data_IF_499138900383
#
_entry.id   IF_499138900383
#
_cell.length_a   1.000
_cell.length_b   1.000
_cell.length_c   1.000
_cell.angle_alpha   90.00
_cell.angle_beta   90.00
_cell.angle_gamma   90.00
#
_symmetry.space_group_name_H-M   'P 1'
#
loop_
_entity.id
_entity.type
_entity.pdbx_description
1 polymer ?
#
# COMPACT_ATOMS: atom_id res chain seq x y z
N UNK A 1 25.61 17.09 9.05
CA UNK A 1 25.80 15.66 9.69
C UNK A 1 25.03 15.15 8.74
N UNK A 2 25.61 14.14 8.24
CA UNK A 2 25.77 12.95 7.46
C UNK A 2 25.04 11.98 8.30
N UNK A 3 24.03 11.69 7.27
CA UNK A 3 22.84 10.16 8.04
C UNK A 3 24.10 8.85 7.33
N UNK A 4 23.47 8.22 8.11
CA UNK A 4 23.66 6.41 7.97
C UNK A 4 22.70 6.05 6.86
N UNK A 5 21.70 6.52 7.26
CA UNK A 5 20.37 6.16 6.74
C UNK A 5 18.93 6.93 6.57
N UNK A 6 18.51 7.30 5.56
CA UNK A 6 17.52 8.12 5.44
C UNK A 6 16.33 7.14 5.04
N UNK A 7 15.28 6.94 5.82
CA UNK A 7 14.01 6.19 5.04
C UNK A 7 12.89 7.14 4.61
N UNK A 8 12.37 7.01 3.69
CA UNK A 8 10.87 7.94 2.83
C UNK A 8 10.16 6.92 2.52
N UNK A 9 9.57 8.10 3.49
CA UNK A 9 7.72 7.61 3.67
C UNK A 9 8.09 7.08 5.21
N UNK A 10 6.86 6.86 5.66
CA UNK A 10 6.79 6.28 7.22
C UNK A 10 5.65 5.69 7.40
N UNK A 11 5.55 4.85 6.03
CA UNK A 11 4.13 3.78 6.68
C UNK A 11 4.63 1.96 7.23
N UNK A 12 4.31 1.32 6.89
CA UNK A 12 4.51 0.05 7.88
C UNK A 12 5.64 -0.45 7.25
N UNK A 13 6.57 -0.47 6.13
CA UNK A 13 7.91 -0.95 5.71
C UNK A 13 9.00 -0.47 6.31
N UNK A 14 8.99 0.82 6.39
CA UNK A 14 10.06 1.66 7.46
C UNK A 14 9.73 1.85 8.11
N UNK A 15 8.29 1.69 8.83
CA UNK A 15 8.33 1.48 10.43
C UNK A 15 8.76 0.10 11.08
N UNK A 16 8.61 -0.88 10.45
CA UNK A 16 9.73 -2.44 10.66
C UNK A 16 10.94 -1.96 10.94
N UNK A 17 11.47 -1.11 10.07
CA UNK A 17 12.82 -1.00 10.07
C UNK A 17 13.13 -0.09 10.70
N UNK A 18 12.25 0.67 11.38
CA UNK A 18 13.17 1.55 12.34
C UNK A 18 12.83 0.76 13.59
N UNK A 19 11.94 -0.46 13.23
CA UNK A 19 11.83 -1.06 15.11
C UNK A 19 12.56 -1.81 14.91
N UNK A 20 13.52 -2.74 13.95
CA UNK A 20 14.26 -2.91 13.70
C UNK A 20 16.08 -2.57 14.04
N UNK A 21 15.61 -1.14 13.19
CA UNK A 21 17.55 -0.42 14.41
C UNK A 21 17.18 -0.22 15.72
N UNK A 22 15.97 0.01 16.55
CA UNK A 22 15.66 0.33 17.85
C UNK A 22 16.07 -1.07 18.53
N UNK A 23 16.27 -2.08 18.22
CA UNK A 23 16.32 -3.14 19.25
C UNK A 23 18.05 -3.97 18.66
N UNK A 24 17.82 -4.09 17.51
CA UNK A 24 18.98 -4.79 17.40
C UNK A 24 20.60 -3.65 17.53
N UNK A 25 19.77 -1.94 17.95
CA UNK A 25 20.76 -1.10 17.33
C UNK A 25 21.48 -0.46 15.96
N UNK A 26 22.00 -0.01 15.33
CA UNK A 26 23.23 0.16 14.55
C UNK A 26 24.12 0.30 15.86
N UNK A 27 25.31 0.45 15.50
CA UNK A 27 26.61 0.32 15.92
C UNK A 27 26.29 1.92 16.93
N UNK A 28 26.99 2.10 18.04
CA UNK A 28 26.42 3.20 18.71
C UNK A 28 26.43 4.69 18.50
N UNK A 29 26.92 5.33 16.95
CA UNK A 29 27.44 6.26 16.45
C UNK A 29 26.73 6.38 15.41
N UNK A 30 25.92 5.71 15.21
CA UNK A 30 25.06 5.50 13.41
C UNK A 30 23.74 6.35 13.70
N UNK A 31 23.51 6.62 12.22
CA UNK A 31 22.81 8.51 12.68
C UNK A 31 21.56 7.91 11.82
N UNK A 32 20.41 7.61 11.75
CA UNK A 32 18.99 7.49 11.01
C UNK A 32 18.18 8.30 10.84
N UNK A 33 17.43 8.87 10.07
CA UNK A 33 16.41 9.74 9.68
C UNK A 33 14.87 9.07 9.08
N UNK A 34 13.76 9.09 9.01
CA UNK A 34 12.60 8.60 8.67
C UNK A 34 11.88 10.23 8.58
N UNK A 35 11.29 10.34 6.78
CA UNK A 35 10.38 11.46 6.32
C UNK A 35 9.07 11.25 6.30
N UNK A 36 8.22 11.82 6.70
CA UNK A 36 7.43 11.63 6.07
C UNK A 36 6.20 12.71 5.98
N UNK A 37 5.25 12.59 4.93
CA UNK A 37 4.82 13.48 4.65
C UNK A 37 3.42 13.99 4.76
N UNK A 38 2.67 13.23 6.04
CA UNK A 38 1.45 13.50 6.85
C UNK A 38 1.75 14.04 8.21
N UNK A 39 1.04 14.70 8.98
CA UNK A 39 1.33 14.95 10.00
C UNK A 39 1.84 14.46 11.36
N UNK A 40 1.25 12.73 11.26
CA UNK A 40 1.51 11.77 12.20
C UNK A 40 1.25 10.61 11.39
N UNK A 41 1.79 9.37 12.14
CA UNK A 41 1.43 8.27 11.20
C UNK A 41 -0.23 7.74 10.92
N UNK A 42 -0.02 7.54 9.75
CA UNK A 42 -1.49 6.93 9.68
C UNK A 42 -1.86 5.81 8.41
N UNK A 43 -2.23 5.05 8.47
CA UNK A 43 -2.65 3.96 7.60
C UNK A 43 -3.87 3.82 6.90
N UNK A 44 -3.97 3.83 5.64
CA UNK A 44 -5.30 3.74 4.71
C UNK A 44 -6.51 4.30 5.22
N UNK A 45 -6.62 5.46 6.01
CA UNK A 45 -7.42 6.15 6.60
C UNK A 45 -8.96 6.17 5.81
N UNK A 46 -9.00 6.21 4.23
CA UNK A 46 -10.27 5.98 3.99
C UNK A 46 -10.96 4.90 3.68
N UNK A 47 -9.92 3.65 4.20
CA UNK A 47 -10.97 2.54 3.75
C UNK A 47 -10.83 2.14 5.37
N UNK A 48 -11.20 2.74 6.32
CA UNK A 48 -10.76 1.80 7.73
C UNK A 48 -12.91 1.79 8.03
N UNK A 49 -13.37 0.99 7.09
CA UNK A 49 -14.24 0.75 7.01
C UNK A 49 -15.08 -0.22 8.21
N UNK A 50 -16.02 0.42 9.31
CA UNK A 50 -16.73 -0.82 10.32
C UNK A 50 -16.13 -1.92 10.51
N UNK A 51 -15.62 -3.05 11.15
CA UNK A 51 -16.27 -4.11 11.20
C UNK A 51 -14.79 -5.16 10.35
N UNK A 52 -14.37 -4.24 9.23
CA UNK A 52 -13.53 -4.89 8.31
C UNK A 52 -12.13 -5.23 8.98
N UNK A 53 -11.69 -6.31 8.57
CA UNK A 53 -10.63 -7.26 8.89
C UNK A 53 -9.28 -7.06 8.18
N UNK A 54 -8.25 -7.27 8.51
CA UNK A 54 -6.64 -7.78 8.52
C UNK A 54 -7.07 -9.59 7.68
N UNK A 55 -6.11 -9.13 6.43
CA UNK A 55 -6.44 -10.07 5.59
C UNK A 55 -5.28 -11.51 5.76
N UNK A 56 -4.37 -10.91 6.87
CA UNK A 56 -2.97 -11.42 7.30
C UNK A 56 -3.60 -11.60 8.94
N UNK A 57 -2.80 -12.96 9.08
CA UNK A 57 -2.31 -13.32 10.56
C UNK A 57 -1.52 -11.81 11.58
N UNK A 58 -2.26 -11.76 12.73
CA UNK A 58 -1.24 -11.20 13.66
C UNK A 58 0.18 -11.37 13.77
N UNK A 59 0.56 -12.70 13.68
CA UNK A 59 2.05 -12.84 13.57
C UNK A 59 2.32 -12.34 12.56
N UNK A 60 1.96 -11.86 11.13
CA UNK A 60 2.72 -10.87 10.15
C UNK A 60 2.72 -9.85 10.70
N UNK A 61 2.92 -9.24 11.89
CA UNK A 61 3.19 -7.87 12.43
C UNK A 61 4.58 -7.37 12.17
N UNK A 62 4.99 -6.18 12.95
CA UNK A 62 6.16 -5.55 12.45
C UNK A 62 8.04 -6.58 12.99
N UNK A 63 7.41 -7.50 13.89
CA UNK A 63 8.84 -8.11 14.29
C UNK A 63 8.48 -9.84 14.70
N UNK A 64 7.31 -10.29 15.01
CA UNK A 64 7.15 -11.71 15.39
C UNK A 64 8.17 -12.51 14.57
N UNK A 65 8.00 -12.34 13.84
CA UNK A 65 8.42 -13.71 12.45
C UNK A 65 10.05 -13.49 12.16
N UNK A 66 10.47 -11.91 12.78
CA UNK A 66 12.05 -11.81 12.98
C UNK A 66 12.19 -12.37 14.40
N UNK A 67 11.77 -12.05 15.37
CA UNK A 67 11.80 -11.71 16.73
C UNK A 67 10.55 -12.14 17.60
N UNK A 68 10.25 -13.32 18.03
CA UNK A 68 8.99 -13.35 19.01
C UNK A 68 9.04 -12.66 20.14
N UNK A 69 10.10 -12.39 20.96
CA UNK A 69 10.13 -11.73 21.86
C UNK A 69 10.44 -10.04 21.76
N UNK A 70 10.32 -9.59 20.48
CA UNK A 70 10.24 -8.30 20.37
C UNK A 70 9.49 -7.04 21.40
N UNK A 71 9.66 -5.99 21.28
CA UNK A 71 8.56 -5.13 21.81
C UNK A 71 7.60 -4.63 20.86
N UNK A 72 7.97 -5.28 20.15
CA UNK A 72 7.09 -4.38 19.12
C UNK A 72 6.52 -5.21 18.26
N UNK A 73 5.87 -6.53 18.68
CA UNK A 73 4.76 -7.75 18.32
C UNK A 73 3.56 -7.11 19.22
N UNK A 74 2.92 -7.98 18.03
CA UNK A 74 1.12 -7.09 18.04
C UNK A 74 0.86 -7.76 19.78
N UNK A 75 1.30 -9.07 19.72
CA UNK A 75 0.98 -9.62 21.54
C UNK A 75 1.46 -8.55 22.51
N UNK A 76 2.23 -8.16 22.67
CA UNK A 76 3.43 -6.95 23.73
C UNK A 76 2.14 -5.61 23.52
N UNK A 77 1.97 -5.49 22.00
CA UNK A 77 0.89 -3.85 22.32
C UNK A 77 -0.37 -4.22 23.00
N UNK A 78 -1.22 -5.36 22.51
CA UNK A 78 -2.40 -6.19 23.08
C UNK A 78 -1.87 -6.48 24.95
N UNK A 79 -0.93 -6.79 25.10
CA UNK A 79 -0.56 -6.61 27.02
C UNK A 79 -0.90 -5.65 27.24
N UNK A 80 0.11 -4.39 26.36
CA UNK A 80 0.43 -3.49 27.03
C UNK A 80 -1.03 -2.07 26.88
N UNK A 81 -1.48 -2.52 26.24
CA UNK A 81 -3.41 -2.13 26.46
C UNK A 81 -4.26 -2.43 27.11
N UNK A 82 -3.99 -3.41 27.67
CA UNK A 82 -4.66 -4.89 28.70
C UNK A 82 -5.51 -5.17 28.09
N UNK A 83 -5.43 -5.81 26.90
CA UNK A 83 -6.78 -6.60 25.47
C UNK A 83 -6.14 -7.76 25.40
N UNK A 84 -5.27 -8.43 25.73
CA UNK A 84 -4.75 -9.59 25.58
C UNK A 84 -5.66 -10.74 25.51
N UNK A 85 -5.91 -10.92 27.03
CA UNK A 85 -7.20 -11.55 27.69
C UNK A 85 -8.08 -11.94 26.70
N UNK A 86 -8.55 -10.73 26.48
CA UNK A 86 -9.73 -10.35 25.45
C UNK A 86 -9.83 -10.84 23.88
N UNK A 87 -8.57 -10.33 23.46
CA UNK A 87 -8.34 -10.51 22.16
C UNK A 87 -8.21 -12.55 22.17
N UNK A 88 -7.59 -13.15 23.03
CA UNK A 88 -7.31 -14.45 22.91
C UNK A 88 -9.00 -14.88 22.67
N UNK A 89 -9.92 -14.53 23.62
CA UNK A 89 -11.13 -15.17 24.31
C UNK A 89 -11.74 -15.34 22.76
N UNK A 90 -11.61 -14.46 21.41
CA UNK A 90 -12.14 -14.12 20.16
C UNK A 90 -11.35 -15.08 19.13
N UNK A 91 -10.64 -15.96 19.33
CA UNK A 91 -10.60 -16.96 18.56
C UNK A 91 -10.00 -16.89 17.12
N UNK A 92 -9.30 -15.25 17.34
CA UNK A 92 -9.51 -14.65 15.88
C UNK A 92 -7.96 -14.18 15.65
N UNK A 93 -7.43 -15.03 14.18
CA UNK A 93 -6.45 -14.67 13.70
C UNK A 93 -6.02 -13.00 13.12
N UNK A 94 -7.09 -12.41 12.35
CA UNK A 94 -7.30 -11.35 11.73
C UNK A 94 -7.76 -10.49 12.54
N UNK A 95 -7.29 -9.43 13.25
CA UNK A 95 -7.84 -8.43 14.13
C UNK A 95 -8.51 -7.45 13.00
N UNK A 96 -9.30 -6.43 13.51
CA UNK A 96 -9.59 -5.50 12.42
C UNK A 96 -9.08 -4.43 12.11
N UNK A 97 -8.62 -4.12 11.25
CA UNK A 97 -8.43 -2.92 10.40
C UNK A 97 -7.96 -1.31 11.40
N UNK A 98 -8.56 -1.09 12.13
CA UNK A 98 -9.20 -0.73 13.35
C UNK A 98 -7.88 -0.67 14.21
N UNK A 99 -7.74 -2.12 14.74
CA UNK A 99 -6.79 -2.31 15.60
C UNK A 99 -6.16 -2.57 15.48
N UNK A 100 -5.20 -3.23 13.70
CA UNK A 100 -4.28 -3.08 13.44
C UNK A 100 -3.55 -1.93 13.05
N UNK A 101 -4.63 -0.81 12.81
CA UNK A 101 -4.25 0.21 12.75
C UNK A 101 -3.90 1.15 13.98
N UNK A 102 -4.11 1.13 14.97
CA UNK A 102 -3.92 1.28 16.33
C UNK A 102 -2.41 0.71 16.97
N UNK A 103 -2.42 -0.71 16.43
CA UNK A 103 -1.43 -1.26 16.63
C UNK A 103 -0.04 -0.59 15.88
N UNK A 104 -0.11 -0.25 14.91
CA UNK A 104 0.83 0.60 14.12
C UNK A 104 1.29 1.63 14.79
N UNK A 105 0.33 2.72 15.38
CA UNK A 105 0.40 3.96 15.83
C UNK A 105 0.89 3.57 17.17
N UNK A 106 0.67 3.17 17.64
CA UNK A 106 1.55 2.87 19.00
C UNK A 106 2.70 2.40 19.27
N UNK A 107 2.82 1.58 18.13
CA UNK A 107 4.51 1.41 17.64
C UNK A 107 5.38 2.86 17.10
N UNK A 108 4.85 3.36 16.22
CA UNK A 108 5.29 4.13 15.32
C UNK A 108 5.41 5.42 16.80
N UNK A 109 4.13 5.74 18.11
CA UNK A 109 4.88 6.49 19.19
C UNK A 109 5.99 6.68 19.80
N UNK A 110 6.38 5.01 19.79
CA UNK A 110 7.38 4.56 20.56
C UNK A 110 8.71 5.31 19.93
N UNK A 111 8.37 5.38 18.79
CA UNK A 111 9.46 5.95 17.68
C UNK A 111 9.77 6.66 16.97
N UNK A 112 8.68 7.94 17.64
CA UNK A 112 8.58 9.40 17.51
C UNK A 112 9.75 10.27 17.42
N UNK A 113 10.62 9.96 17.97
CA UNK A 113 12.20 10.50 17.50
C UNK A 113 12.85 10.09 16.56
N UNK A 114 12.82 9.17 15.81
CA UNK A 114 13.04 8.74 14.56
C UNK A 114 12.43 9.60 12.99
N UNK A 115 11.68 9.92 13.21
CA UNK A 115 10.76 10.12 12.21
C UNK A 115 10.47 12.04 11.76
N UNK A 116 10.51 12.75 11.57
CA UNK A 116 10.00 13.99 11.13
C UNK A 116 9.04 13.62 10.21
N UNK A 117 7.64 14.44 10.53
CA UNK A 117 6.53 14.33 10.04
C UNK A 117 5.97 15.61 9.55
N UNK A 118 5.26 15.92 8.71
CA UNK A 118 4.66 16.71 7.84
C UNK A 118 5.75 17.47 6.45
N UNK A 119 6.86 16.67 6.04
CA UNK A 119 8.25 17.04 5.18
C UNK A 119 7.87 15.54 3.98
N UNK A 120 6.82 16.41 2.75
CA UNK A 120 7.81 15.86 1.80
C UNK A 120 8.39 15.67 1.13
N UNK A 121 9.38 14.77 0.63
CA UNK A 121 10.25 14.30 0.31
C UNK A 121 10.25 14.39 -1.38
N UNK A 122 10.58 15.47 -2.03
CA UNK A 122 10.31 16.08 -3.64
C UNK A 122 11.37 15.59 -4.53
N UNK A 123 12.58 15.98 -4.41
CA UNK A 123 13.91 15.44 -5.27
C UNK A 123 14.82 14.66 -4.18
N UNK A 124 16.08 13.84 -5.42
CA UNK A 124 17.31 13.09 -4.67
C UNK A 124 18.00 13.61 -5.91
N UNK A 125 19.28 13.49 -5.05
CA UNK A 125 20.39 13.83 -6.37
C UNK A 125 21.57 13.81 -5.71
N UNK A 126 22.66 13.39 -6.44
CA UNK A 126 23.67 12.64 -6.16
C UNK A 126 24.53 13.84 -5.55
N UNK A 127 25.50 13.28 -4.72
CA UNK A 127 26.66 14.35 -4.02
C UNK A 127 28.03 14.04 -4.40
N UNK A 128 28.14 14.47 -5.58
CA UNK A 128 29.79 13.82 -6.12
C UNK A 128 31.42 14.23 -5.18
N UNK A 129 31.65 13.18 -5.27
CA UNK A 129 33.13 13.48 -4.68
C UNK A 129 33.87 13.87 -6.06
N UNK A 130 35.58 13.93 -5.75
CA UNK A 130 36.64 14.73 -6.60
C UNK A 130 36.92 13.78 -7.96
N UNK A 131 36.49 12.66 -7.46
CA UNK A 131 36.66 11.53 -8.51
C UNK A 131 35.87 11.72 -9.71
N UNK A 132 34.72 12.34 -9.84
CA UNK A 132 33.14 12.00 -10.26
C UNK A 132 32.62 10.99 -10.26
N UNK A 133 32.56 10.33 -8.67
CA UNK A 133 31.62 9.40 -8.51
C UNK A 133 30.76 10.06 -6.72
N UNK A 134 29.59 9.16 -7.19
CA UNK A 134 28.59 9.70 -6.21
C UNK A 134 29.22 8.71 -4.62
N UNK A 135 28.88 9.59 -3.44
CA UNK A 135 29.29 9.88 -2.47
C UNK A 135 28.64 9.75 -1.43
N UNK A 136 27.43 10.82 -1.54
CA UNK A 136 26.07 10.74 -0.76
C UNK A 136 25.01 10.94 -1.56
N UNK A 137 24.22 10.95 -0.73
CA UNK A 137 22.36 11.51 -1.81
C UNK A 137 22.22 12.82 -0.83
N UNK A 138 21.51 13.40 -1.70
CA UNK A 138 20.83 15.00 -1.10
C UNK A 138 19.43 14.29 -1.08
N UNK A 139 18.74 14.52 0.05
CA UNK A 139 17.23 13.67 0.15
C UNK A 139 16.97 15.88 0.35
N UNK A 140 15.92 16.15 -0.42
CA UNK A 140 15.48 17.32 -0.25
C UNK A 140 14.09 17.45 -0.27
N UNK A 141 13.73 18.35 0.70
CA UNK A 141 12.05 18.27 1.61
C UNK A 141 11.28 19.86 1.07
N UNK A 142 10.09 19.40 1.21
CA UNK A 142 9.28 20.63 1.38
C UNK A 142 8.34 20.15 2.85
N UNK A 143 7.99 21.33 3.20
CA UNK A 143 6.67 21.10 4.40
C UNK A 143 5.49 21.80 3.77
N UNK A 144 4.83 22.25 4.46
CA UNK A 144 2.89 22.17 4.63
C UNK A 144 3.18 23.88 4.25
N UNK A 145 3.95 24.71 4.92
CA UNK A 145 4.17 25.99 4.69
C UNK A 145 5.13 26.38 3.61
N UNK A 146 5.49 25.22 2.48
CA UNK A 146 6.46 25.45 1.21
C UNK A 146 7.83 25.79 1.83
N UNK A 147 8.46 25.45 3.13
CA UNK A 147 9.61 25.16 3.81
C UNK A 147 10.73 24.44 2.69
N UNK A 148 11.37 24.81 2.48
CA UNK A 148 12.62 23.83 1.68
C UNK A 148 13.84 23.17 2.91
N UNK A 149 13.94 21.93 3.03
CA UNK A 149 15.05 21.66 3.65
C UNK A 149 15.91 20.36 2.81
N UNK A 150 16.95 20.23 3.32
CA UNK A 150 18.20 19.27 2.46
C UNK A 150 18.70 18.53 3.38
N UNK A 151 18.75 16.96 3.59
CA UNK A 151 19.79 15.64 4.30
C UNK A 151 20.46 15.61 3.41
N UNK A 152 21.88 15.12 4.10
CA UNK A 152 22.52 14.20 3.03
C UNK A 152 22.49 12.68 4.12
N UNK A 153 22.81 11.61 3.56
CA UNK A 153 22.42 10.09 3.27
C UNK A 153 23.80 9.64 3.00
N UNK A 154 24.42 8.38 3.53
CA UNK A 154 25.39 7.10 3.18
C UNK A 154 23.74 6.34 2.43
N UNK A 155 22.82 5.98 2.59
CA UNK A 155 21.81 5.01 2.29
C UNK A 155 20.99 5.69 2.32
N UNK A 156 19.62 5.38 1.36
CA UNK A 156 18.26 5.72 1.59
C UNK A 156 17.63 4.72 1.10
N UNK A 157 16.03 4.66 1.76
CA UNK A 157 15.34 3.58 1.88
C UNK A 157 13.93 4.25 1.03
N UNK A 158 13.83 3.77 -0.09
CA UNK A 158 12.47 4.31 -0.42
C UNK A 158 11.34 3.09 -0.11
N UNK A 159 10.33 3.93 0.63
CA UNK A 159 9.08 3.27 0.58
C UNK A 159 7.66 4.04 0.58
N UNK A 160 7.61 4.80 -0.54
CA UNK A 160 6.83 5.94 -0.82
C UNK A 160 4.96 5.66 -0.60
N UNK A 161 4.70 4.23 -0.36
CA UNK A 161 3.45 3.45 -0.49
C UNK A 161 2.61 3.70 -2.04
N UNK A 162 1.81 3.01 -2.50
CA UNK A 162 1.20 2.95 -3.56
C UNK A 162 0.33 3.88 -3.39
N UNK A 163 0.04 4.58 -5.21
CA UNK A 163 -0.88 5.27 -5.97
C UNK A 163 -2.20 5.32 -5.99
N UNK A 164 -2.79 5.73 -5.99
CA UNK A 164 -4.38 5.38 -6.62
C UNK A 164 -4.01 5.29 -7.38
N UNK A 165 -5.51 4.21 -8.40
CA UNK A 165 -5.11 3.61 -10.08
C UNK A 165 -6.39 4.33 -10.43
N UNK A 166 -6.56 5.28 -11.45
CA UNK A 166 -7.78 5.55 -12.23
C UNK A 166 -7.79 4.81 -13.22
N UNK A 167 -9.00 4.42 -14.23
CA UNK A 167 -9.10 3.98 -14.95
C UNK A 167 -8.79 4.68 -16.10
N UNK A 168 -8.22 4.40 -17.69
CA UNK A 168 -7.69 5.03 -18.63
C UNK A 168 -8.57 6.14 -19.25
N UNK A 169 -8.01 7.38 -19.31
CA UNK A 169 -8.84 8.14 -19.81
C UNK A 169 -9.81 8.72 -18.86
N UNK A 170 -9.74 8.34 -17.22
CA UNK A 170 -10.61 8.87 -15.85
C UNK A 170 -9.34 9.98 -15.46
N UNK A 171 -9.84 11.26 -15.54
CA UNK A 171 -8.50 12.53 -15.05
C UNK A 171 -9.77 12.73 -13.66
N UNK A 172 -9.02 13.09 -12.02
CA UNK A 172 -9.37 13.50 -11.19
C UNK A 172 -10.06 14.60 -10.91
N UNK A 173 -9.43 15.94 -12.60
CA UNK A 173 -10.52 17.07 -12.67
C UNK A 173 -11.71 16.87 -13.20
N UNK A 174 -11.42 16.11 -13.68
CA UNK A 174 -12.60 15.64 -14.74
C UNK A 174 -13.73 15.18 -13.89
N UNK A 175 -14.12 14.65 -12.44
CA UNK A 175 -14.64 13.40 -12.16
C UNK A 175 -15.28 13.76 -10.92
N UNK A 176 -16.50 14.94 -11.17
CA UNK A 176 -16.67 15.85 -9.74
C UNK A 176 -17.94 14.75 -8.98
N UNK A 177 -17.78 14.46 -7.70
CA UNK A 177 -18.11 13.09 -7.03
C UNK A 177 -17.49 11.98 -7.18
N UNK A 178 -16.28 11.85 -7.99
CA UNK A 178 -15.69 10.37 -8.28
C UNK A 178 -15.21 10.72 -7.72
N UNK A 179 -14.63 9.43 -6.15
CA UNK A 179 -13.29 9.23 -5.32
C UNK A 179 -13.19 7.88 -5.85
N UNK A 180 -11.61 7.95 -5.52
CA UNK A 180 -10.96 6.68 -5.45
C UNK A 180 -11.41 5.62 -3.67
N UNK A 181 -11.62 4.92 -4.26
CA UNK A 181 -11.45 4.16 -2.84
C UNK A 181 -10.69 3.92 -1.35
N UNK A 182 -9.96 4.56 -1.73
CA UNK A 182 -8.96 5.45 -0.58
C UNK A 182 -9.00 6.92 -0.10
N UNK A 183 -10.30 7.58 -0.90
CA UNK A 183 -10.70 8.81 0.06
C UNK A 183 -12.61 8.42 -0.05
N UNK A 184 -12.79 6.66 0.22
CA UNK A 184 -14.48 6.61 0.38
C UNK A 184 -15.08 7.22 1.50
N UNK A 185 -14.62 6.94 3.32
CA UNK A 185 -15.09 7.54 3.92
C UNK A 185 -14.88 8.97 4.30
N UNK A 186 -13.88 9.65 4.16
CA UNK A 186 -13.55 11.19 4.35
C UNK A 186 -14.92 12.17 3.16
N UNK A 187 -14.99 11.24 2.12
CA UNK A 187 -16.04 11.54 1.07
C UNK A 187 -17.73 11.44 1.67
N UNK A 188 -18.19 10.51 2.39
CA UNK A 188 -19.01 10.14 2.97
C UNK A 188 -19.78 11.29 3.81
N UNK A 189 -18.90 11.65 4.39
CA UNK A 189 -19.06 12.58 5.56
C UNK A 189 -18.76 14.14 4.96
N UNK A 190 -18.03 14.66 4.26
CA UNK A 190 -18.21 15.64 3.27
C UNK A 190 -19.26 15.75 2.37
N UNK A 191 -19.77 15.18 1.53
CA UNK A 191 -20.25 15.09 0.52
C UNK A 191 -21.85 14.45 1.22
N UNK A 192 -21.92 12.95 1.38
CA UNK A 192 -23.16 12.37 1.33
C UNK A 192 -23.69 11.94 2.66
N UNK A 193 -23.60 13.22 3.41
CA UNK A 193 -23.83 12.59 5.25
C UNK A 193 -25.16 12.21 5.37
N UNK A 194 -26.26 12.64 4.86
CA UNK A 194 -27.69 12.47 4.55
C UNK A 194 -28.03 10.98 4.46
N UNK A 195 -27.82 10.32 5.40
CA UNK A 195 -27.97 8.77 5.01
C UNK A 195 -29.39 8.61 4.98
N UNK A 196 -30.56 9.38 5.20
CA UNK A 196 -31.74 9.10 4.44
C UNK A 196 -31.87 9.77 2.89
N UNK A 197 -31.42 10.23 2.28
CA UNK A 197 -31.10 10.75 1.33
C UNK A 197 -31.50 9.28 0.15
N UNK A 198 -32.30 9.34 -1.07
CA UNK A 198 -32.33 8.22 -2.20
C UNK A 198 -31.16 8.59 -3.36
N UNK A 199 -29.54 8.40 -2.67
CA UNK A 199 -28.25 8.56 -3.52
C UNK A 199 -28.58 7.44 -4.06
N UNK A 200 -27.86 8.10 -5.62
CA UNK A 200 -27.20 6.71 -6.43
C UNK A 200 -25.95 6.94 -6.53
N UNK A 201 -25.35 5.73 -5.96
CA UNK A 201 -23.87 5.37 -6.25
C UNK A 201 -23.72 4.17 -6.57
N UNK A 202 -22.62 4.74 -7.36
CA UNK A 202 -21.84 3.73 -8.19
C UNK A 202 -20.67 3.17 -7.61
N UNK A 203 -20.01 2.32 -8.05
CA UNK A 203 -18.71 1.46 -7.38
C UNK A 203 -18.06 0.66 -8.52
N UNK A 204 -16.92 0.84 -9.02
CA UNK A 204 -16.54 0.72 -9.91
C UNK A 204 -15.19 -0.35 -9.15
N UNK A 205 -15.17 -1.58 -9.62
CA UNK A 205 -14.03 -2.62 -9.37
C UNK A 205 -14.69 -3.82 -9.06
N UNK A 206 -14.13 -5.37 -8.83
CA UNK A 206 -13.82 -6.16 -8.29
C UNK A 206 -12.96 -6.93 -7.38
N UNK A 207 -12.14 -5.88 -6.78
CA UNK A 207 -11.66 -6.34 -5.32
C UNK A 207 -12.25 -6.23 -4.44
N UNK A 208 -11.62 -6.66 -3.37
CA UNK A 208 -11.72 -6.24 -1.57
C UNK A 208 -12.62 -5.29 -1.22
N UNK A 209 -12.04 -4.19 -1.67
CA UNK A 209 -12.43 -2.47 -1.32
C UNK A 209 -13.83 -1.88 -1.89
N UNK A 210 -14.18 -2.84 -3.60
CA UNK A 210 -15.35 -2.58 -3.97
C UNK A 210 -16.29 -3.47 -3.07
N UNK A 211 -16.27 -4.26 -3.02
CA UNK A 211 -17.04 -5.19 -2.21
C UNK A 211 -17.38 -4.63 -1.04
N UNK A 212 -16.76 -4.07 -0.04
CA UNK A 212 -16.68 -3.70 1.46
C UNK A 212 -17.71 -2.05 1.43
N UNK A 213 -17.20 -1.43 -0.09
CA UNK A 213 -17.67 -0.28 -0.14
C UNK A 213 -19.15 -0.81 -0.34
N UNK A 214 -19.47 -1.46 -1.32
CA UNK A 214 -20.71 -2.08 -1.20
C UNK A 214 -21.65 -2.68 -0.33
N UNK A 215 -21.05 -3.21 0.31
CA UNK A 215 -21.67 -3.74 1.65
C UNK A 215 -21.74 -2.46 2.76
N UNK A 216 -21.31 -1.54 2.60
CA UNK A 216 -20.96 -0.14 3.58
C UNK A 216 -22.10 0.49 3.75
N UNK A 217 -22.12 0.65 1.89
CA UNK A 217 -23.18 1.48 1.31
C UNK A 217 -24.53 1.21 1.58
N UNK A 218 -24.90 -0.21 1.32
CA UNK A 218 -26.17 -1.03 1.54
C UNK A 218 -26.54 -0.61 2.85
N UNK A 219 -25.42 -1.37 4.05
CA UNK A 219 -25.95 -1.36 5.17
C UNK A 219 -26.26 0.10 5.86
N UNK A 220 -25.74 1.20 5.29
CA UNK A 220 -26.04 2.57 5.88
C UNK A 220 -26.89 3.47 5.67
N UNK A 221 -27.11 3.21 4.39
CA UNK A 221 -27.97 4.30 3.49
C UNK A 221 -28.85 3.09 3.17
N UNK A 222 -30.17 3.65 3.80
CA UNK A 222 -31.41 2.76 3.77
C UNK A 222 -31.80 2.81 2.42
N UNK A 223 -32.02 4.06 2.17
CA UNK A 223 -32.89 4.91 0.68
C UNK A 223 -31.73 4.22 -0.62
N UNK A 224 -30.80 3.97 -0.26
CA UNK A 224 -29.84 4.54 -1.77
C UNK A 224 -30.00 2.99 -2.93
N UNK A 225 -30.01 3.66 -3.89
CA UNK A 225 -29.41 2.82 -5.01
C UNK A 225 -27.80 2.09 -5.19
N UNK A 226 -27.65 1.07 -4.96
CA UNK A 226 -26.11 1.06 -5.12
C UNK A 226 -25.77 -0.18 -6.53
N UNK A 227 -25.14 0.88 -7.33
CA UNK A 227 -24.73 -0.12 -8.62
C UNK A 227 -23.24 -0.38 -8.51
N UNK A 228 -23.14 -1.83 -8.60
CA UNK A 228 -21.42 -2.43 -8.70
C UNK A 228 -21.66 -2.77 -10.29
N UNK A 229 -20.33 -1.91 -10.51
CA UNK A 229 -20.03 -2.36 -11.79
C UNK A 229 -18.28 -3.02 -11.70
N UNK A 230 -18.65 -4.30 -12.83
CA UNK A 230 -17.34 -5.27 -12.66
C UNK A 230 -16.82 -5.41 -14.25
N UNK A 231 -15.61 -5.63 -14.56
CA UNK A 231 -14.96 -6.44 -15.69
C UNK A 231 -15.53 -7.71 -16.09
N UNK A 232 -15.15 -8.75 -15.05
CA UNK A 232 -15.42 -9.89 -15.02
C UNK A 232 -17.12 -10.32 -15.15
N UNK A 233 -16.74 -11.79 -15.20
CA UNK A 233 -18.71 -12.09 -15.12
C UNK A 233 -18.67 -12.41 -13.28
N UNK A 234 -17.99 -12.36 -12.62
CA UNK A 234 -18.62 -12.41 -11.35
C UNK A 234 -17.21 -11.97 -10.34
N UNK A 235 -17.67 -11.56 -9.42
CA UNK A 235 -16.90 -11.77 -7.98
C UNK A 235 -16.27 -12.73 -7.56
N UNK A 236 -14.55 -12.84 -7.58
CA UNK A 236 -13.81 -14.19 -7.37
C UNK A 236 -13.28 -13.94 -6.09
N UNK A 237 -13.17 -15.04 -5.55
CA UNK A 237 -12.84 -15.67 -3.81
C UNK A 237 -11.33 -15.36 -3.82
N UNK A 238 -10.69 -14.78 -2.68
CA UNK A 238 -9.45 -14.85 -2.81
C UNK A 238 -8.89 -16.44 -2.43
N UNK A 239 -8.04 -16.94 -3.39
CA UNK A 239 -7.77 -17.97 -2.77
C UNK A 239 -6.16 -17.88 -1.73
N UNK A 240 -6.83 -18.20 -0.20
CA UNK A 240 -5.69 -18.24 0.49
C UNK A 240 -5.43 -19.83 1.43
N UNK A 241 -5.77 -20.36 0.45
CA UNK A 241 -5.65 -21.80 1.00
C UNK A 241 -4.31 -22.21 1.05
N UNK A 242 -3.46 -23.04 1.78
CA UNK A 242 -2.72 -23.51 2.88
C UNK A 242 -1.29 -23.21 2.04
N UNK A 243 -1.45 -24.31 1.04
CA UNK A 243 -0.13 -24.15 0.16
C UNK A 243 0.06 -22.99 -0.92
N UNK A 244 -1.24 -22.62 -1.62
CA UNK A 244 -1.08 -21.37 -2.40
C UNK A 244 -0.37 -20.22 -1.59
N UNK A 245 -0.90 -19.94 0.26
CA UNK A 245 -0.58 -18.76 0.57
C UNK A 245 1.31 -18.98 1.20
N UNK A 246 1.75 -20.27 0.90
CA UNK A 246 3.06 -20.34 1.02
C UNK A 246 4.16 -19.25 -0.15
N UNK A 247 3.09 -18.88 -0.75
CA UNK A 247 4.25 -17.95 -2.20
C UNK A 247 4.28 -16.38 -1.41
N UNK A 248 3.71 -15.92 -0.09
CA UNK A 248 3.96 -15.00 0.70
C UNK A 248 4.77 -15.25 2.18
N UNK A 249 5.21 -16.65 2.04
CA UNK A 249 6.17 -16.78 2.99
C UNK A 249 7.59 -15.66 2.84
N UNK A 250 8.26 -15.54 3.52
CA UNK A 250 9.85 -14.82 3.42
C UNK A 250 11.01 -16.50 2.88
N UNK A 251 10.40 -17.20 3.39
CA UNK A 251 11.50 -18.48 3.04
C UNK A 251 11.91 -18.76 1.06
N UNK A 252 10.36 -18.39 0.23
CA UNK A 252 10.03 -18.41 -0.84
C UNK A 252 10.49 -17.51 -1.82
N UNK A 253 11.06 -16.09 -0.89
CA UNK A 253 11.88 -15.24 -1.76
C UNK A 253 13.12 -15.41 -2.45
N UNK A 254 13.71 -16.48 -1.63
CA UNK A 254 15.11 -16.84 -2.27
C UNK A 254 15.19 -17.75 -3.79
N UNK A 255 14.36 -18.54 -3.45
CA UNK A 255 14.08 -19.44 -4.52
C UNK A 255 13.53 -18.64 -5.95
N UNK A 256 12.26 -17.56 -5.87
CA UNK A 256 11.58 -16.65 -6.69
C UNK A 256 12.47 -15.51 -7.14
N UNK A 257 13.62 -15.06 -6.07
CA UNK A 257 14.29 -14.60 -6.89
C UNK A 257 15.11 -14.54 -7.92
N UNK A 258 15.79 -15.88 -7.66
CA UNK A 258 16.63 -16.69 -8.72
C UNK A 258 16.05 -17.44 -9.81
N UNK A 259 15.08 -17.29 -10.00
CA UNK A 259 14.38 -17.31 -11.78
C UNK A 259 14.44 -16.54 -12.58
N UNK A 260 13.99 -16.88 -13.60
CA UNK A 260 14.74 -16.46 -15.15
C UNK A 260 13.10 -15.13 -14.92
N UNK A 261 13.17 -14.33 -15.84
CA UNK A 261 12.23 -12.95 -15.92
C UNK A 261 10.93 -13.52 -16.23
N UNK A 262 10.99 -14.62 -17.22
CA UNK A 262 9.87 -15.56 -18.13
C UNK A 262 8.77 -16.31 -16.61
N UNK A 263 10.59 -17.10 -15.89
CA UNK A 263 9.06 -17.98 -14.76
C UNK A 263 8.56 -16.48 -13.57
N UNK A 264 9.64 -16.15 -13.25
CA UNK A 264 8.62 -15.04 -12.81
C UNK A 264 7.44 -14.32 -13.08
N UNK A 265 7.32 -13.95 -14.12
CA UNK A 265 6.09 -13.48 -14.72
C UNK A 265 5.28 -14.37 -14.92
N UNK A 266 4.82 -15.60 -14.93
CA UNK A 266 4.28 -16.60 -15.83
C UNK A 266 4.09 -17.18 -13.76
N UNK A 267 4.68 -17.10 -12.86
CA UNK A 267 4.67 -17.45 -11.29
C UNK A 267 3.53 -16.19 -11.04
N UNK A 268 3.52 -14.83 -11.13
CA UNK A 268 2.92 -13.46 -10.63
C UNK A 268 1.78 -13.60 -11.27
N UNK A 269 1.26 -13.67 -12.57
CA UNK A 269 0.37 -14.20 -13.79
C UNK A 269 -0.39 -15.18 -13.49
N UNK A 270 -0.37 -16.46 -12.41
CA UNK A 270 -0.69 -17.38 -12.14
C UNK A 270 -1.56 -17.17 -11.06
N UNK A 271 -0.94 -16.65 -10.00
CA UNK A 271 -1.09 -16.21 -8.38
C UNK A 271 -1.99 -15.07 -8.47
N UNK A 272 -2.10 -14.17 -9.19
CA UNK A 272 -2.13 -13.09 -9.02
C UNK A 272 -3.70 -12.86 -8.16
N UNK A 273 -4.42 -13.69 -8.47
CA UNK A 273 -5.62 -13.86 -7.61
C UNK A 273 -5.83 -14.13 -6.24
N UNK A 274 -4.60 -14.27 -5.58
CA UNK A 274 -4.50 -14.28 -4.22
C UNK A 274 -4.39 -12.99 -3.09
N UNK A 275 -4.27 -12.14 -4.33
CA UNK A 275 -4.05 -10.45 -3.76
C UNK A 275 -4.40 -9.40 -4.67
N UNK A 276 -5.03 -9.59 -5.92
CA UNK A 276 -5.31 -8.92 -6.95
C UNK A 276 -6.82 -8.85 -7.13
N UNK A 277 -8.00 -8.23 -7.43
CA UNK A 277 -9.30 -8.33 -8.21
C UNK A 277 -10.06 -9.41 -7.26
N UNK A 278 -9.82 -9.91 -6.09
CA UNK A 278 -10.35 -10.98 -5.53
C UNK A 278 -10.94 -10.32 -3.94
N UNK A 279 -11.79 -10.83 -3.42
CA UNK A 279 -12.56 -10.84 -2.21
C UNK A 279 -12.95 -12.00 -1.19
N UNK A 280 -12.35 -11.32 -0.05
CA UNK A 280 -12.80 -12.56 0.99
C UNK A 280 -13.58 -13.71 0.74
N UNK A 281 -13.69 -14.99 0.96
CA UNK A 281 -15.16 -15.51 0.61
C UNK A 281 -16.33 -15.35 1.96
N UNK A 282 -15.92 -15.08 2.56
CA UNK A 282 -16.87 -14.34 4.13
C UNK A 282 -17.57 -13.51 3.14
N UNK A 283 -17.16 -12.31 3.10
CA UNK A 283 -17.21 -11.39 2.39
C UNK A 283 -18.25 -11.39 1.19
N UNK A 284 -17.64 -12.18 0.46
CA UNK A 284 -18.95 -12.91 -0.67
C UNK A 284 -19.83 -13.27 -0.55
N UNK A 285 -19.93 -14.24 0.46
CA UNK A 285 -21.11 -15.44 0.99
C UNK A 285 -22.14 -13.95 1.27
N UNK A 286 -21.45 -12.96 2.23
CA UNK A 286 -22.24 -11.61 2.87
C UNK A 286 -23.01 -10.95 1.88
N UNK A 287 -22.38 -10.60 0.67
CA UNK A 287 -22.88 -9.74 0.01
C UNK A 287 -23.86 -10.53 -0.92
N UNK A 288 -24.01 -11.96 -1.35
CA UNK A 288 -24.45 -12.51 -1.60
C UNK A 288 -25.82 -12.92 -1.14
N UNK A 289 -25.67 -13.16 0.53
CA UNK A 289 -27.05 -13.44 1.30
C UNK A 289 -27.84 -11.93 1.29
N UNK A 290 -27.32 -10.85 1.42
CA UNK A 290 -27.75 -9.44 1.08
C UNK A 290 -28.45 -9.03 -0.04
N UNK A 291 -28.04 -10.12 -0.93
CA UNK A 291 -28.71 -9.55 -2.48
C UNK A 291 -29.73 -10.51 -2.38
N UNK A 292 -29.76 -11.50 -2.01
CA UNK A 292 -30.98 -12.64 -1.66
C UNK A 292 -32.27 -12.14 -1.12
N UNK A 293 -31.59 -11.37 0.03
CA UNK A 293 -32.95 -11.22 1.16
C UNK A 293 -33.56 -10.03 0.22
N UNK A 294 -33.01 -9.24 -0.24
CA UNK A 294 -33.28 -7.95 -1.09
C UNK A 294 -34.31 -8.83 -2.16
N UNK A 295 -34.36 -9.59 -2.92
CA UNK A 295 -34.75 -10.38 -3.60
C UNK A 295 -36.02 -10.67 -2.99
N UNK A 296 -36.07 -11.17 -1.66
CA UNK A 296 -37.22 -12.15 -1.25
C UNK A 296 -37.87 -10.72 -0.71
N UNK A 297 -38.04 -9.89 0.09
CA UNK A 297 -38.03 -8.31 -0.23
C UNK A 297 -39.26 -7.29 -0.77
N UNK A 298 -38.55 -7.35 -2.17
CA UNK A 298 -38.80 -6.94 -3.25
C UNK A 298 -37.87 -5.29 -3.34
N UNK A 299 -36.54 -5.37 -2.40
CA UNK A 299 -35.62 -4.38 -2.70
C UNK A 299 -34.81 -4.60 -3.83
N UNK A 300 -34.87 -3.57 -4.73
CA UNK A 300 -34.16 -3.39 -5.67
C UNK A 300 -33.15 -2.81 -6.09
N UNK A 301 -32.49 -1.80 -4.07
CA UNK A 301 -31.60 -1.22 -4.16
C UNK A 301 -29.94 -2.09 -4.61
N UNK A 302 -29.77 -3.05 -4.66
CA UNK A 302 -28.11 -3.49 -4.96
C UNK A 302 -28.49 -4.14 -6.58
N UNK A 303 -27.63 -3.39 -7.20
CA UNK A 303 -27.36 -3.65 -8.96
C UNK A 303 -25.83 -4.19 -8.87
N UNK A 304 -25.92 -5.62 -9.49
CA UNK A 304 -24.64 -5.90 -9.45
C UNK A 304 -24.42 -6.06 -11.53
N UNK A 305 -23.36 -5.39 -12.09
CA UNK A 305 -23.29 -5.32 -13.18
C UNK A 305 -22.20 -5.81 -13.99
N UNK A 306 -21.74 -6.68 -14.86
CA UNK A 306 -21.08 -7.60 -15.02
C UNK A 306 -20.80 -6.75 -16.59
N UNK A 307 -19.54 -7.45 -17.14
CA UNK A 307 -18.90 -7.07 -18.36
C UNK A 307 -18.68 -5.65 -18.36
N UNK A 308 -18.70 -4.45 -17.38
CA UNK A 308 -18.71 -3.22 -17.49
C UNK A 308 -17.41 -2.54 -17.51
N UNK A 309 -17.12 -1.95 -18.54
CA UNK A 309 -15.25 -1.15 -18.60
C UNK A 309 -15.86 0.85 -18.58
N UNK A 310 -15.73 0.94 -17.63
CA UNK A 310 -15.89 2.15 -17.77
C UNK A 310 -15.12 3.32 -18.77
N UNK A 311 -15.54 3.84 -19.14
CA UNK A 311 -14.72 4.72 -20.19
C UNK A 311 -14.63 6.05 -19.80
N UNK A 312 -15.59 6.57 -19.12
CA UNK A 312 -16.04 8.23 -19.46
C UNK A 312 -16.60 8.68 -17.96
N UNK A 313 -16.47 9.69 -17.23
CA UNK A 313 -17.26 10.20 -16.19
C UNK A 313 -18.14 11.74 -16.70
N UNK A 314 -18.75 12.14 -17.04
CA UNK A 314 -19.13 13.47 -17.07
C UNK A 314 -19.81 14.22 -15.90
N UNK A 315 -19.34 15.46 -15.67
CA UNK A 315 -20.46 16.16 -14.53
C UNK A 315 -22.03 16.60 -15.80
N UNK A 316 -22.86 16.42 -15.72
CA UNK A 316 -24.18 16.43 -16.28
C UNK A 316 -25.46 16.38 -14.86
N UNK A 317 -24.86 17.47 -14.08
CA UNK A 317 -26.15 18.14 -13.67
C UNK A 317 -27.48 18.39 -13.93
N UNK A 318 -28.62 17.56 -13.39
CA UNK A 318 -29.76 17.79 -13.72
C UNK A 318 -30.71 17.65 -12.14
N UNK A 319 -32.08 17.97 -12.22
CA UNK A 319 -33.24 17.78 -10.93
C UNK A 319 -32.62 16.72 -9.78
N UNK A 320 -31.97 15.44 -10.81
CA UNK A 320 -31.82 14.59 -9.78
C UNK A 320 -30.64 14.04 -9.44
N UNK A 321 -29.48 14.30 -10.51
CA UNK A 321 -28.45 13.73 -9.99
C UNK A 321 -26.68 14.96 -10.43
N UNK A 322 -26.07 14.53 -10.50
CA UNK A 322 -25.00 15.05 -10.19
C UNK A 322 -24.15 14.83 -11.77
N UNK A 323 -24.02 13.48 -12.05
CA UNK A 323 -23.54 13.08 -13.05
C UNK A 323 -23.84 11.88 -13.90
N UNK A 324 -23.34 11.58 -15.35
CA UNK A 324 -23.36 10.13 -15.77
C UNK A 324 -22.34 9.84 -16.10
N UNK A 325 -22.22 8.12 -15.66
CA UNK A 325 -20.98 7.27 -16.22
C UNK A 325 -21.18 6.60 -17.18
N UNK A 326 -20.51 6.67 -17.90
CA UNK A 326 -20.43 5.85 -19.64
C UNK A 326 -19.61 4.69 -19.49
N UNK A 327 -19.91 3.29 -19.86
CA UNK A 327 -19.63 1.68 -19.58
C UNK A 327 -19.86 1.66 -21.68
N UNK A 328 -18.77 0.87 -21.33
CA UNK A 328 -18.49 -0.07 -22.51
C UNK A 328 -18.54 -2.00 -21.96
N UNK A 329 -20.10 -2.46 -22.88
CA UNK A 329 -19.64 -4.27 -22.31
C UNK A 329 -18.40 -4.52 -22.77
N UNK A 330 -17.61 -5.09 -21.87
CA UNK A 330 -16.38 -5.92 -22.42
C UNK A 330 -16.65 -6.87 -23.73
N UNK A 331 -17.71 -7.35 -23.84
CA UNK A 331 -17.45 -8.59 -24.79
C UNK A 331 -18.60 -8.15 -25.98
N UNK A 332 -19.56 -7.55 -26.22
CA UNK A 332 -20.33 -6.90 -27.01
C UNK A 332 -20.34 -5.61 -27.58
N UNK A 333 -19.29 -5.03 -27.04
CA UNK A 333 -19.26 -3.45 -27.00
C UNK A 333 -20.40 -2.57 -27.24
N UNK A 334 -21.24 -2.74 -26.36
CA UNK A 334 -22.73 -1.97 -26.63
C UNK A 334 -22.22 -0.98 -25.47
N UNK A 335 -22.58 0.47 -25.72
CA UNK A 335 -23.02 1.40 -24.60
C UNK A 335 -24.07 1.60 -23.64
N UNK A 336 -23.24 1.45 -22.22
CA UNK A 336 -24.77 1.77 -21.59
C UNK A 336 -24.24 3.25 -20.21
N UNK A 337 -25.32 3.82 -20.18
CA UNK A 337 -25.49 5.49 -19.62
C UNK A 337 -26.17 4.68 -17.90
N UNK A 338 -25.15 4.94 -16.63
CA UNK A 338 -25.17 5.50 -15.62
C UNK A 338 -24.88 6.61 -14.93
N UNK A 339 -26.55 7.06 -14.43
CA UNK A 339 -26.57 8.33 -13.41
C UNK A 339 -26.20 8.06 -11.97
N UNK A 340 -25.26 9.15 -11.73
CA UNK A 340 -24.98 8.82 -10.12
C UNK A 340 -24.99 10.38 -9.31
N UNK A 341 -25.04 10.04 -8.14
CA UNK A 341 -24.59 11.32 -7.06
C UNK A 341 -23.41 10.99 -6.68
N UNK A 342 -22.81 9.98 -6.26
CA UNK A 342 -21.37 9.84 -6.19
C UNK A 342 -21.02 8.55 -6.73
N UNK A 343 -19.49 8.32 -7.63
CA UNK A 343 -18.54 7.12 -7.68
C UNK A 343 -17.71 7.03 -6.91
N UNK A 344 -17.20 5.80 -6.80
CA UNK A 344 -16.22 4.65 -6.26
C UNK A 344 -15.77 4.11 -6.73
N UNK A 345 -14.51 4.56 -7.19
CA UNK A 345 -13.59 4.49 -8.26
C UNK A 345 -12.67 2.99 -7.05
N UNK A 346 -13.15 1.71 -7.16
CA UNK A 346 -12.13 0.89 -6.29
C UNK A 346 -11.35 -0.29 -7.40
N UNK A 347 -10.33 0.78 -7.92
CA UNK A 347 -9.95 0.39 -8.98
C UNK A 347 -8.45 0.02 -8.81
N UNK A 348 -7.89 -0.20 -7.32
CA UNK A 348 -6.46 -0.69 -6.82
C UNK A 348 -5.55 0.49 -7.07
N UNK A 349 -4.24 0.50 -7.36
CA UNK A 349 -3.45 1.39 -6.34
C UNK A 349 -2.09 0.84 -7.83
N UNK A 350 -1.33 2.16 -8.76
CA UNK A 350 -0.27 1.81 -8.96
C UNK A 350 0.58 2.03 -8.16
N UNK A 351 2.33 1.42 -8.09
CA UNK A 351 3.15 1.27 -7.35
C UNK A 351 3.45 2.46 -8.14
N UNK A 352 4.22 3.77 -6.43
CA UNK A 352 4.38 5.09 -6.97
C UNK A 352 5.69 4.67 -7.80
N UNK A 353 5.47 5.09 -9.19
CA UNK A 353 7.16 5.68 -9.46
C UNK A 353 8.37 6.40 -8.72
N UNK A 354 8.96 5.38 -7.80
CA UNK A 354 9.88 6.09 -7.29
C UNK A 354 10.84 6.16 -8.27
N UNK A 355 10.83 5.62 -9.44
CA UNK A 355 11.93 6.30 -10.12
C UNK A 355 11.94 7.47 -10.56
N UNK A 356 10.43 8.25 -10.08
CA UNK A 356 10.37 10.22 -10.58
C UNK A 356 11.32 10.64 -9.31
N UNK A 357 11.64 10.26 -7.88
CA UNK A 357 12.12 11.17 -7.51
C UNK A 357 13.87 10.53 -7.34
N UNK A 358 13.81 9.46 -7.50
CA UNK A 358 15.83 8.89 -8.15
C UNK A 358 15.71 9.20 -9.46
N UNK A 359 14.93 9.61 -9.97
CA UNK A 359 15.28 9.73 -11.72
C UNK A 359 17.12 10.01 -11.76
N UNK A 360 17.39 11.42 -11.31
CA UNK A 360 18.74 11.52 -11.13
C UNK A 360 19.80 10.88 -10.57
N UNK A 361 19.76 9.81 -10.61
CA UNK A 361 20.54 8.89 -10.24
C UNK A 361 20.59 7.54 -11.29
N UNK A 362 19.54 7.47 -12.08
CA UNK A 362 19.33 6.47 -12.79
C UNK A 362 20.72 6.33 -14.07
N UNK A 363 21.92 7.38 -14.17
CA UNK A 363 22.78 6.93 -14.87
C UNK A 363 23.72 6.05 -13.72
N UNK A 364 23.67 5.64 -13.03
CA UNK A 364 24.22 5.05 -12.16
C UNK A 364 24.01 4.00 -11.67
N UNK A 365 22.47 3.50 -12.33
CA UNK A 365 21.82 2.39 -12.09
C UNK A 365 22.15 1.06 -13.09
N UNK A 366 22.10 0.13 -12.72
CA UNK A 366 22.04 -1.39 -13.62
C UNK A 366 20.66 -1.32 -14.00
N UNK A 367 20.29 -1.42 -15.22
CA UNK A 367 19.10 -1.75 -15.68
C UNK A 367 18.50 -2.79 -15.92
N UNK A 368 17.46 -3.41 -16.16
CA UNK A 368 17.04 -4.77 -16.66
C UNK A 368 16.30 -4.57 -18.21
N UNK A 369 16.72 -5.43 -18.93
CA UNK A 369 15.67 -5.40 -20.36
C UNK A 369 14.79 -4.28 -20.67
N UNK A 370 14.17 -4.37 -19.50
CA UNK A 370 12.76 -3.68 -19.56
C UNK A 370 13.09 -1.74 -18.82
N UNK A 371 14.30 -1.68 -18.78
CA UNK A 371 14.88 -0.53 -18.60
C UNK A 371 14.48 0.07 -16.62
N UNK A 372 14.31 -1.25 -15.66
CA UNK A 372 14.04 -0.65 -14.34
C UNK A 372 15.15 -1.10 -13.82
N UNK A 373 14.87 -0.56 -12.50
CA UNK A 373 16.76 -0.96 -11.67
C UNK A 373 16.21 -2.30 -11.00
N UNK A 374 17.85 -2.12 -11.77
CA UNK A 374 18.23 -4.16 -11.00
C UNK A 374 18.33 -3.83 -9.64
N UNK A 375 17.59 -4.77 -8.75
CA UNK A 375 17.97 -5.07 -7.54
C UNK A 375 18.56 -6.27 -7.01
N UNK A 376 18.95 -6.38 -5.95
CA UNK A 376 19.64 -7.68 -5.04
C UNK A 376 18.77 -7.64 -4.25
N UNK A 377 19.03 -9.21 -3.96
CA UNK A 377 18.02 -9.72 -3.05
C UNK A 377 18.02 -8.95 -1.66
N UNK A 378 18.53 -8.55 -1.45
CA UNK A 378 18.43 -7.41 0.01
C UNK A 378 17.74 -6.15 -0.45
N UNK A 379 17.18 -5.88 -1.44
CA UNK A 379 16.36 -4.86 -1.66
C UNK A 379 17.22 -3.48 -2.38
N UNK A 380 18.98 -3.71 -2.70
CA UNK A 380 19.40 -2.55 -2.74
C UNK A 380 19.59 -2.66 -4.20
N UNK A 381 19.35 -1.05 -4.93
CA UNK A 381 19.51 -1.55 -6.44
C UNK A 381 21.24 -1.71 -6.76
N UNK A 382 21.26 -2.32 -7.71
CA UNK A 382 22.77 -2.40 -8.35
C UNK A 382 23.49 -1.27 -8.79
N UNK A 383 24.35 -0.73 -8.72
CA UNK A 383 25.19 0.50 -9.16
C UNK A 383 26.26 0.43 -9.60
N UNK A 384 26.86 0.93 -11.01
CA UNK A 384 28.10 1.11 -11.01
C UNK A 384 29.35 1.25 -10.58
N UNK A 385 30.28 1.29 -10.05
CA UNK A 385 31.60 1.19 -9.50
C UNK A 385 31.84 2.73 -8.69
N UNK A 386 31.17 3.82 -9.75
CA UNK A 386 31.27 4.68 -9.52
C UNK A 386 30.18 5.47 -8.34
N UNK A 387 29.07 4.84 -7.77
CA UNK A 387 28.38 5.03 -6.67
C UNK A 387 28.14 4.32 -5.76
N UNK A 388 28.87 4.82 -4.54
CA UNK A 388 29.32 4.42 -3.20
C UNK A 388 27.88 4.83 -2.43
N UNK A 389 26.73 5.24 -2.55
CA UNK A 389 25.66 5.66 -2.26
C UNK A 389 25.22 4.11 -2.13
N UNK A 390 24.34 3.90 -0.65
CA UNK A 390 23.34 2.72 -0.84
C UNK A 390 21.73 3.09 -1.47
N UNK A 391 21.01 2.65 -2.10
CA UNK A 391 19.68 3.01 -2.70
C UNK A 391 19.12 1.54 -2.16
N UNK A 392 17.96 1.41 -1.36
CA UNK A 392 17.67 0.26 -1.01
C UNK A 392 15.76 0.79 -1.61
N UNK A 393 15.28 0.21 -2.11
CA UNK A 393 13.89 0.08 -2.66
C UNK A 393 12.51 -1.02 -2.39
N UNK A 394 11.76 -0.45 -1.89
CA UNK A 394 10.65 -1.20 -1.41
C UNK A 394 9.15 -0.63 -2.24
N UNK A 395 8.88 -2.30 -2.34
CA UNK A 395 6.96 -2.21 -2.42
C UNK A 395 7.05 -1.24 -3.92
N UNK A 396 7.83 -1.97 -4.84
CA UNK A 396 7.32 -2.23 -6.04
C UNK A 396 8.39 -2.87 -6.74
N UNK A 397 8.89 -4.43 -6.09
CA UNK A 397 9.74 -4.97 -6.40
C UNK A 397 8.76 -6.70 -6.92
N UNK A 398 7.80 -6.69 -7.47
CA UNK A 398 6.93 -7.63 -7.35
C UNK A 398 7.69 -8.42 -8.56
N UNK A 399 7.87 -8.10 -9.63
CA UNK A 399 8.75 -8.44 -10.44
C UNK A 399 9.78 -9.32 -10.25
N UNK A 400 11.01 -9.12 -8.97
CA UNK A 400 11.91 -9.30 -8.45
C UNK A 400 11.90 -10.12 -7.15
N UNK A 401 10.62 -10.14 -6.59
CA UNK A 401 10.58 -10.45 -5.19
C UNK A 401 9.16 -11.61 -5.05
N UNK A 402 8.77 -11.15 -6.00
CA UNK A 402 7.72 -11.95 -5.39
C UNK A 402 6.63 -10.91 -4.94
N UNK A 403 4.81 -11.53 -4.86
CA UNK A 403 3.47 -10.93 -4.42
C UNK A 403 4.08 -10.40 -3.45
N UNK A 404 4.50 -10.62 -2.50
CA UNK A 404 4.70 -10.65 -1.03
C UNK A 404 5.75 -9.14 -1.16
N UNK A 405 6.06 -8.55 -1.98
CA UNK A 405 6.64 -7.32 -1.72
C UNK A 405 5.65 -6.10 -1.58
N UNK A 406 4.93 -5.87 -1.59
CA UNK A 406 3.26 -4.81 -1.68
C UNK A 406 3.36 -4.92 -0.30
N UNK A 407 3.24 -6.16 0.14
CA UNK A 407 2.18 -6.61 1.23
C UNK A 407 3.05 -6.34 2.66
N UNK A 408 2.17 -6.65 4.09
CA UNK A 408 3.01 -6.71 5.25
C UNK A 408 3.24 -8.05 5.73
N UNK A 409 3.34 -9.20 4.80
CA UNK A 409 4.00 -10.30 5.12
C UNK A 409 4.96 -10.88 5.86
N UNK A 410 5.91 -10.21 4.89
CA UNK A 410 7.41 -10.10 4.94
C UNK A 410 8.50 -8.74 5.51
N UNK A 411 7.69 -8.06 6.50
CA UNK A 411 7.91 -6.78 6.57
C UNK A 411 9.54 -7.17 7.83
N UNK A 412 8.76 -7.96 9.02
CA UNK A 412 10.00 -7.75 9.63
C UNK A 412 11.71 -8.70 9.22
N UNK A 413 11.21 -9.55 8.12
CA UNK A 413 12.19 -10.73 7.55
C UNK A 413 12.96 -9.50 6.85
N UNK A 414 12.25 -8.78 5.96
CA UNK A 414 12.89 -7.83 4.91
C UNK A 414 13.37 -6.12 5.65
N UNK A 415 12.89 -5.86 6.84
CA UNK A 415 13.78 -5.38 7.63
C UNK A 415 15.13 -5.89 7.84
N UNK A 416 14.99 -7.36 8.50
CA UNK A 416 16.55 -7.70 9.22
C UNK A 416 17.70 -7.56 7.59
N UNK A 417 17.01 -8.00 6.32
CA UNK A 417 17.93 -7.86 5.14
C UNK A 417 18.45 -6.88 4.94
N UNK A 418 17.92 -5.65 4.67
CA UNK A 418 18.55 -4.43 4.47
C UNK A 418 19.18 -3.92 5.95
N UNK A 419 18.55 -3.66 6.95
CA UNK A 419 19.96 -3.83 8.00
C UNK A 419 20.74 -4.65 8.14
N UNK A 420 21.05 -6.14 7.78
CA UNK A 420 21.85 -6.07 7.69
C UNK A 420 23.01 -5.97 6.73
N UNK A 421 22.57 -6.04 5.20
CA UNK A 421 22.98 -5.13 4.01
C UNK A 421 23.62 -3.96 4.44
N UNK A 422 23.25 -2.71 4.98
CA UNK A 422 23.51 -1.48 5.42
C UNK A 422 24.61 -1.44 6.02
N UNK A 423 24.50 -2.60 7.20
CA UNK A 423 25.54 -2.25 8.25
C UNK A 423 27.06 -3.61 7.66
N UNK A 424 26.97 -4.45 6.69
CA UNK A 424 27.81 -4.96 6.05
C UNK A 424 28.62 -4.38 5.04
N UNK A 425 28.16 -3.24 4.21
CA UNK A 425 28.46 -2.30 3.34
C UNK A 425 29.44 -1.20 4.22
N UNK A 426 29.63 -0.99 5.16
CA UNK A 426 30.42 -0.09 5.72
C UNK A 426 32.21 -0.79 5.63
N UNK A 427 32.73 0.15 4.64
CA UNK A 427 33.91 -0.28 4.76
C UNK A 427 34.91 0.40 5.94
N UNK A 428 35.49 -0.68 6.81
CA UNK A 428 36.88 -0.19 7.66
C UNK A 428 37.62 1.10 7.34
N UNK A 429 36.53 2.34 8.24
CA UNK A 429 37.56 3.28 7.70
C UNK A 429 37.96 4.09 8.97
N UNK A 430 39.36 3.00 8.53
CA UNK A 430 40.47 3.38 9.23
C UNK A 430 40.98 4.48 8.37
N UNK A 431 40.53 5.57 8.87
CA UNK A 431 41.04 6.63 8.70
C UNK A 431 41.79 7.11 9.72
N UNK A 432 43.67 6.18 9.27
CA UNK A 432 44.78 7.13 10.05
C UNK A 432 44.54 8.43 10.14
N UNK A 433 44.22 9.31 11.72
CA UNK A 433 44.92 10.25 11.68
C UNK A 433 46.16 10.25 11.41
N UNK A 434 46.82 11.34 10.43
CA UNK A 434 48.39 11.98 10.37
C UNK A 434 48.02 13.03 11.71
#
# INVERSE_FOLDING_TARGET
MIYDVIGIGFGPANLAIAATIEEQGFNEQSTHLFIESKSEFDWHPGMLIEGARMQISYHKDLATMRSPTSKFTFLNYLDECGRLESFVNLQEFYPTRHEYRDYLKWAANQLKGYVNYGEKVVDITPVMNGNDEVSYINVHTVNAEGKKARYQAKNIITSSGLVPKLPEGIHASASQNAYHSSQFLPSLENKFSDTSFPWEFLVVGSGQSAAEITKHLLNHYPNATVNSTIREYAYKPADSSEFVNEIFAYSTIDDFYKLEANDKQRIINKYKDTNYSCIDPPLIRELYQMKYDMSVSGDERFKLNNFQELKEIKHTPNMYHVGTAYFENTNTKEQTEVPYHGVFLATGYHDRNNLDLTQKLFDWFEKDELGRPKLTRQYQVKTSDKCHAGIFMIGNNEHSHGLSDTLLSILPERAMDIMNEINSAKPNYNIKAA
#
